data_IF_446172671988
#
_entry.id   IF_446172671988
#
_cell.length_a   1.000
_cell.length_b   1.000
_cell.length_c   1.000
_cell.angle_alpha   90.00
_cell.angle_beta   90.00
_cell.angle_gamma   90.00
#
_symmetry.space_group_name_H-M   'P 1'
#
loop_
_entity.id
_entity.type
_entity.pdbx_description
1 polymer ?
#
# COMPACT_ATOMS: atom_id res chain seq x y z
N UNK A 1 -13.36 -19.30 -7.98
CA UNK A 1 -13.25 -17.51 -7.81
C UNK A 1 -13.50 -17.53 -5.95
N UNK A 2 -13.07 -16.33 -5.55
CA UNK A 2 -12.87 -15.57 -4.39
C UNK A 2 -13.64 -14.33 -4.05
N UNK A 3 -14.04 -14.59 -3.05
CA UNK A 3 -15.12 -13.18 -2.57
C UNK A 3 -14.82 -12.78 -1.56
N UNK A 4 -14.48 -11.05 -1.80
CA UNK A 4 -14.25 -10.01 -0.96
C UNK A 4 -15.17 -9.14 -0.24
N UNK A 5 -14.83 -9.01 1.33
CA UNK A 5 -15.59 -7.41 0.95
C UNK A 5 -14.55 -6.56 1.80
N UNK A 6 -14.98 -5.44 0.82
CA UNK A 6 -13.87 -4.40 1.15
C UNK A 6 -14.99 -3.14 1.76
N UNK A 7 -13.81 -2.52 3.16
CA UNK A 7 -14.34 -1.58 3.52
C UNK A 7 -13.10 -0.69 3.70
N UNK A 8 -13.25 0.32 4.66
CA UNK A 8 -12.54 1.53 4.74
C UNK A 8 -12.00 1.27 6.73
N UNK A 9 -11.19 1.76 6.71
CA UNK A 9 -10.50 2.02 8.18
C UNK A 9 -9.37 3.00 8.54
N UNK A 10 -8.87 4.30 9.27
CA UNK A 10 -8.53 5.36 9.29
C UNK A 10 -8.12 5.53 7.28
N UNK A 11 -9.17 5.98 7.11
CA UNK A 11 -9.23 6.64 5.57
C UNK A 11 -8.22 5.82 4.75
N UNK A 12 -7.97 4.62 4.91
CA UNK A 12 -7.46 3.78 3.86
C UNK A 12 -8.79 2.59 3.64
N UNK A 13 -8.35 2.05 2.45
CA UNK A 13 -9.11 0.67 1.91
C UNK A 13 -8.67 -0.66 2.20
N UNK A 14 -9.66 -1.66 2.46
CA UNK A 14 -8.90 -2.96 2.80
C UNK A 14 -9.76 -3.93 2.34
N UNK A 15 -9.44 -5.13 2.34
CA UNK A 15 -10.22 -6.13 1.97
C UNK A 15 -10.18 -7.47 2.98
N UNK A 16 -11.23 -7.96 3.22
CA UNK A 16 -11.03 -9.40 3.86
C UNK A 16 -12.14 -10.05 3.25
N UNK A 17 -11.68 -11.40 3.27
CA UNK A 17 -11.96 -12.77 2.80
C UNK A 17 -13.89 -12.97 3.11
N UNK A 18 -14.66 -12.98 2.24
CA UNK A 18 -16.41 -13.65 2.87
C UNK A 18 -16.25 -14.51 3.66
N UNK A 19 -15.61 -15.45 3.36
CA UNK A 19 -15.83 -16.79 4.22
C UNK A 19 -15.31 -16.85 5.22
N UNK A 20 -14.76 -15.50 6.26
CA UNK A 20 -13.91 -15.62 7.41
C UNK A 20 -15.30 -14.74 8.23
N UNK A 21 -16.42 -13.50 7.50
CA UNK A 21 -17.19 -12.72 8.00
C UNK A 21 -18.40 -13.69 8.56
N UNK A 22 -18.73 -13.37 10.16
CA UNK A 22 -19.90 -14.16 10.44
C UNK A 22 -21.03 -13.38 10.57
N UNK A 23 -20.86 -12.31 10.87
CA UNK A 23 -21.63 -11.21 10.68
C UNK A 23 -21.29 -9.52 10.73
N UNK A 24 -22.23 -8.96 10.56
CA UNK A 24 -22.12 -7.24 10.39
C UNK A 24 -22.63 -6.45 11.02
N UNK A 25 -22.46 -5.83 12.46
CA UNK A 25 -23.21 -5.06 13.14
C UNK A 25 -23.31 -3.55 12.80
N UNK A 26 -24.27 -2.50 13.58
CA UNK A 26 -23.85 -1.22 13.59
C UNK A 26 -23.18 -1.22 14.60
N UNK A 27 -22.10 -0.71 15.60
CA UNK A 27 -22.20 0.01 16.90
C UNK A 27 -23.16 0.59 17.10
N UNK A 28 -23.26 0.21 18.37
CA UNK A 28 -24.37 0.95 19.16
C UNK A 28 -24.42 2.29 19.52
N UNK A 29 -25.13 3.03 18.69
CA UNK A 29 -25.57 4.17 19.28
C UNK A 29 -27.05 4.06 20.18
N UNK A 30 -27.09 5.58 20.71
CA UNK A 30 -27.77 5.52 22.03
C UNK A 30 -29.13 5.25 21.82
N UNK A 31 -29.55 4.64 20.20
CA UNK A 31 -31.10 4.57 20.34
C UNK A 31 -31.40 2.96 20.57
N UNK A 32 -32.24 2.69 21.80
CA UNK A 32 -32.43 1.25 22.04
C UNK A 32 -33.44 0.89 20.66
N UNK A 33 -33.29 -0.01 20.08
CA UNK A 33 -33.76 -1.06 20.09
C UNK A 33 -33.22 -2.27 19.48
N UNK A 34 -33.56 -3.36 19.75
CA UNK A 34 -32.76 -5.18 19.22
C UNK A 34 -31.68 -5.06 18.37
N UNK A 35 -30.92 -6.35 19.25
CA UNK A 35 -29.96 -6.85 18.48
C UNK A 35 -28.37 -6.25 18.62
N UNK A 36 -29.03 -5.15 19.49
CA UNK A 36 -27.19 -4.07 19.85
C UNK A 36 -26.24 -4.76 20.22
N UNK A 37 -24.92 -5.26 19.69
CA UNK A 37 -23.43 -5.49 20.17
C UNK A 37 -23.42 -4.29 21.48
N UNK A 38 -23.12 -4.96 22.44
CA UNK A 38 -22.54 -4.05 23.29
C UNK A 38 -20.93 -4.02 23.34
N UNK A 39 -20.37 -2.75 23.46
CA UNK A 39 -18.96 -2.35 23.42
C UNK A 39 -18.15 -2.11 24.76
N UNK A 40 -17.25 -3.15 25.54
CA UNK A 40 -16.90 -3.10 26.97
C UNK A 40 -15.33 -3.36 26.53
N UNK A 41 -14.79 -1.78 26.20
CA UNK A 41 -13.21 -1.47 26.28
C UNK A 41 -13.11 -2.32 24.80
N UNK A 42 -12.11 -3.18 25.24
CA UNK A 42 -11.41 -4.23 24.17
C UNK A 42 -12.09 -5.15 23.69
N UNK A 43 -13.81 -5.12 23.96
CA UNK A 43 -14.32 -6.43 23.75
C UNK A 43 -15.78 -6.36 23.30
N UNK A 44 -16.13 -7.30 22.87
CA UNK A 44 -17.66 -7.24 22.23
C UNK A 44 -18.34 -7.74 22.92
N UNK A 45 -19.56 -7.86 23.60
CA UNK A 45 -21.02 -8.84 24.23
C UNK A 45 -22.07 -9.39 22.91
N UNK A 46 -22.00 -10.31 22.37
CA UNK A 46 -22.77 -10.65 21.30
C UNK A 46 -24.22 -11.33 21.89
N UNK A 47 -25.30 -11.39 21.25
CA UNK A 47 -26.56 -11.74 21.41
C UNK A 47 -26.80 -12.83 22.20
N UNK A 48 -25.82 -13.72 21.88
CA UNK A 48 -26.03 -15.47 22.89
C UNK A 48 -25.23 -15.16 24.59
N UNK A 49 -24.40 -13.60 24.49
CA UNK A 49 -23.90 -13.02 25.98
C UNK A 49 -22.42 -13.52 26.02
N UNK A 50 -21.98 -14.19 25.11
CA UNK A 50 -20.52 -14.47 24.36
C UNK A 50 -19.79 -13.13 24.42
N UNK A 51 -18.70 -13.14 25.18
CA UNK A 51 -17.73 -12.12 25.08
C UNK A 51 -16.85 -12.32 23.82
N UNK A 52 -16.38 -11.39 22.78
CA UNK A 52 -15.41 -11.83 21.79
C UNK A 52 -14.06 -10.33 22.05
N UNK A 53 -12.88 -10.82 21.59
CA UNK A 53 -12.29 -9.31 21.53
C UNK A 53 -12.32 -8.14 20.28
N UNK A 54 -11.87 -6.86 21.03
CA UNK A 54 -12.54 -5.99 19.39
C UNK A 54 -11.43 -5.34 19.03
N UNK A 55 -11.06 -5.34 17.99
CA UNK A 55 -9.59 -4.58 17.93
C UNK A 55 -10.43 -3.36 16.53
N UNK A 56 -9.84 -2.23 17.06
CA UNK A 56 -10.02 -0.68 16.66
C UNK A 56 -9.07 -1.13 15.37
N UNK A 57 -9.44 -1.43 14.14
CA UNK A 57 -8.48 -1.22 13.76
C UNK A 57 -8.33 0.56 12.73
N UNK A 58 -9.38 1.34 12.70
CA UNK A 58 -9.01 2.64 12.84
C UNK A 58 -7.92 3.11 13.83
N UNK A 59 -8.13 2.99 14.71
CA UNK A 59 -7.11 3.27 16.08
C UNK A 59 -5.57 2.83 15.71
N UNK A 60 -5.88 1.31 15.33
CA UNK A 60 -4.09 1.12 15.57
C UNK A 60 -3.85 1.03 13.88
N UNK A 61 -4.37 1.87 12.90
CA UNK A 61 -3.42 1.81 11.85
C UNK A 61 -3.20 3.08 11.83
N UNK A 62 -3.67 4.02 12.60
CA UNK A 62 -2.69 5.42 13.25
C UNK A 62 -3.30 6.48 12.20
N UNK A 63 -4.60 6.83 11.76
CA UNK A 63 -4.90 8.19 11.23
C UNK A 63 -5.62 8.39 12.59
N UNK A 64 -5.82 9.45 12.98
CA UNK A 64 -6.54 10.10 13.96
C UNK A 64 -7.68 10.41 12.76
N UNK A 65 -8.63 9.32 13.56
CA UNK A 65 -10.42 10.24 12.62
C UNK A 65 -9.96 11.74 12.87
N UNK A 66 -10.22 12.09 12.22
CA UNK A 66 -11.23 13.82 12.18
C UNK A 66 -11.80 14.08 13.67
N UNK A 67 -12.07 14.80 14.33
CA UNK A 67 -12.57 15.04 15.36
C UNK A 67 -14.09 14.73 15.84
N UNK A 68 -14.70 14.35 14.12
CA UNK A 68 -16.23 14.15 13.58
C UNK A 68 -16.50 12.97 14.52
N UNK A 69 -17.01 13.08 15.76
CA UNK A 69 -17.64 12.29 16.91
C UNK A 69 -19.25 11.84 16.20
N UNK A 70 -19.33 11.32 14.91
CA UNK A 70 -20.41 10.95 14.57
C UNK A 70 -20.35 9.74 13.48
N UNK A 71 -19.53 9.06 12.96
CA UNK A 71 -19.45 8.14 12.31
C UNK A 71 -19.81 6.47 13.30
N UNK A 72 -20.72 6.45 14.19
CA UNK A 72 -21.06 4.89 14.62
C UNK A 72 -20.00 3.87 14.03
N UNK A 73 -18.77 3.37 14.22
CA UNK A 73 -17.97 2.31 13.59
C UNK A 73 -19.12 0.99 13.31
N UNK A 74 -18.90 0.55 12.53
CA UNK A 74 -19.19 -0.95 11.93
C UNK A 74 -18.19 -1.55 12.61
N UNK A 75 -19.22 -2.62 12.89
CA UNK A 75 -18.41 -4.24 14.30
C UNK A 75 -18.31 -5.29 13.08
N UNK A 76 -17.21 -6.11 12.30
CA UNK A 76 -17.63 -7.12 11.34
C UNK A 76 -17.12 -8.46 12.59
N UNK A 77 -17.81 -9.48 12.91
CA UNK A 77 -17.35 -10.36 14.00
C UNK A 77 -16.91 -11.61 12.80
N UNK A 78 -15.79 -12.21 13.01
CA UNK A 78 -15.25 -13.10 12.33
C UNK A 78 -14.92 -14.58 12.98
N UNK A 79 -14.50 -15.47 12.05
CA UNK A 79 -14.58 -16.62 12.21
C UNK A 79 -12.98 -17.18 12.29
N UNK A 80 -12.42 -17.08 13.25
CA UNK A 80 -10.74 -17.61 13.58
C UNK A 80 -10.62 -19.00 14.00
N UNK A 81 -10.82 -20.14 13.26
CA UNK A 81 -10.59 -21.38 13.92
C UNK A 81 -11.76 -21.51 14.78
N UNK A 82 -11.40 -22.18 15.91
CA UNK A 82 -12.53 -22.58 16.99
C UNK A 82 -12.73 -20.55 17.98
N UNK A 83 -12.08 -19.79 17.54
CA UNK A 83 -12.43 -18.79 18.01
C UNK A 83 -13.14 -17.14 17.52
N UNK A 84 -13.79 -16.48 18.20
CA UNK A 84 -14.23 -15.63 17.26
C UNK A 84 -14.07 -13.94 18.12
N UNK A 85 -13.77 -13.01 16.53
CA UNK A 85 -13.04 -12.04 16.55
C UNK A 85 -14.03 -11.07 16.31
N UNK A 86 -13.41 -9.77 16.80
CA UNK A 86 -14.69 -8.55 16.49
C UNK A 86 -13.33 -7.73 15.82
N UNK A 87 -13.96 -6.83 14.29
CA UNK A 87 -13.02 -5.57 13.94
C UNK A 87 -14.21 -4.40 13.98
N UNK A 88 -13.58 -3.09 14.72
CA UNK A 88 -14.32 -2.08 14.42
C UNK A 88 -13.71 -1.31 13.35
N UNK A 89 -14.47 -0.89 11.94
CA UNK A 89 -14.03 -0.64 10.85
C UNK A 89 -15.09 0.98 10.77
N UNK A 90 -14.39 1.91 10.24
CA UNK A 90 -15.09 3.07 9.53
C UNK A 90 -16.28 2.77 8.92
N UNK A 91 -16.79 2.30 7.40
CA UNK A 91 -17.39 1.68 6.74
C UNK A 91 -17.32 0.51 5.90
N UNK A 92 -18.37 -0.17 5.35
CA UNK A 92 -18.02 -1.03 4.44
C UNK A 92 -18.76 -0.25 2.85
N UNK A 93 -17.82 -1.15 2.10
CA UNK A 93 -18.33 -0.39 0.80
C UNK A 93 -18.72 -1.18 0.13
N UNK A 94 -18.40 -2.55 -0.58
CA UNK A 94 -18.87 -3.59 -1.13
C UNK A 94 -18.23 -4.79 -1.63
N UNK A 95 -19.06 -5.85 -1.93
CA UNK A 95 -18.45 -7.10 -1.64
C UNK A 95 -18.16 -7.49 -3.25
N UNK A 96 -16.82 -7.89 -3.87
CA UNK A 96 -16.20 -8.09 -5.10
C UNK A 96 -15.67 -9.94 -4.66
N UNK A 97 -16.03 -10.02 -6.13
CA UNK A 97 -15.81 -11.21 -6.73
C UNK A 97 -14.22 -11.31 -7.63
N UNK A 98 -13.25 -12.04 -7.63
CA UNK A 98 -11.78 -11.77 -8.05
C UNK A 98 -11.37 -13.48 -8.10
N UNK A 99 -10.59 -13.23 -8.85
CA UNK A 99 -9.54 -14.74 -9.79
C UNK A 99 -8.94 -14.74 -8.68
N UNK A 100 -8.16 -16.13 -7.91
CA UNK A 100 -7.17 -16.12 -7.32
C UNK A 100 -5.90 -15.36 -7.49
N UNK A 101 -5.70 -15.37 -9.08
CA UNK A 101 -4.37 -14.72 -9.81
C UNK A 101 -4.12 -13.48 -9.77
N UNK A 102 -5.41 -12.51 -9.23
CA UNK A 102 -5.35 -11.46 -8.95
C UNK A 102 -4.54 -10.99 -7.67
N UNK A 103 -5.00 -11.86 -6.85
CA UNK A 103 -4.14 -12.19 -4.83
C UNK A 103 -2.54 -12.23 -5.01
N UNK A 104 -1.80 -11.50 -4.65
CA UNK A 104 0.02 -11.58 -4.65
C UNK A 104 0.26 -11.47 -3.19
N UNK A 105 1.43 -12.21 -2.74
CA UNK A 105 1.80 -12.08 -1.11
C UNK A 105 2.42 -10.83 -1.15
N UNK A 106 2.04 -10.12 0.06
CA UNK A 106 2.76 -8.87 0.23
C UNK A 106 4.18 -8.93 0.28
N UNK A 107 4.92 -8.17 -0.31
CA UNK A 107 6.37 -8.02 -0.33
C UNK A 107 7.36 -8.50 1.06
N UNK A 108 8.53 -9.06 0.97
CA UNK A 108 9.08 -9.37 2.26
C UNK A 108 9.67 -7.74 2.76
N UNK A 109 9.79 -6.86 2.24
CA UNK A 109 10.14 -5.45 2.87
C UNK A 109 9.12 -5.38 3.80
N UNK A 110 7.70 -5.88 4.23
CA UNK A 110 7.24 -5.69 4.85
C UNK A 110 7.43 -6.51 6.50
N UNK A 111 7.75 -5.82 7.81
CA UNK A 111 7.87 -7.03 8.58
C UNK A 111 7.12 -7.25 9.87
N UNK A 112 7.25 -7.80 10.53
CA UNK A 112 6.38 -6.99 12.24
C UNK A 112 4.58 -7.69 11.47
N UNK A 113 4.13 -6.74 12.56
CA UNK A 113 1.95 -6.66 12.60
C UNK A 113 2.05 -6.80 10.85
N UNK A 114 2.48 -5.73 10.53
CA UNK A 114 2.34 -5.46 8.80
C UNK A 114 1.99 -6.84 8.07
N UNK A 115 3.50 -7.46 8.02
CA UNK A 115 3.51 -9.32 7.44
C UNK A 115 2.17 -10.00 7.87
N UNK A 116 1.79 -9.80 9.21
CA UNK A 116 0.98 -11.24 10.13
C UNK A 116 -0.17 -10.82 9.60
N UNK A 117 -0.66 -9.61 9.91
CA UNK A 117 -2.17 -9.15 9.38
C UNK A 117 -2.37 -9.00 7.99
N UNK A 118 -1.14 -8.82 7.07
CA UNK A 118 -2.32 -8.42 5.95
C UNK A 118 -0.91 -9.06 4.91
N UNK A 119 -1.03 -10.48 4.81
CA UNK A 119 0.03 -11.34 4.12
C UNK A 119 -0.27 -11.36 2.75
N UNK A 120 -1.52 -10.83 2.45
CA UNK A 120 -1.79 -10.60 0.79
C UNK A 120 -2.22 -9.26 0.35
N UNK A 121 -1.68 -9.28 -0.85
CA UNK A 121 -2.54 -8.21 -1.33
C UNK A 121 -3.42 -8.24 -2.61
N UNK A 122 -4.75 -7.82 -2.91
CA UNK A 122 -5.32 -8.26 -3.75
C UNK A 122 -5.29 -6.62 -4.92
N UNK A 123 -4.89 -7.04 -6.62
CA UNK A 123 -5.03 -5.90 -7.58
C UNK A 123 -6.51 -6.00 -7.87
N UNK A 124 -6.77 -4.82 -7.88
CA UNK A 124 -8.33 -4.50 -8.21
C UNK A 124 -8.12 -3.35 -8.60
N UNK A 125 -8.86 -2.91 -10.40
CA UNK A 125 -9.04 -1.64 -10.47
C UNK A 125 -7.90 -0.78 -10.37
N UNK A 126 -6.68 -1.47 -10.97
CA UNK A 126 -5.28 -0.72 -10.74
C UNK A 126 -5.39 -0.40 -9.63
N UNK A 127 -5.54 -0.47 -8.35
CA UNK A 127 -5.32 -0.33 -7.43
C UNK A 127 -5.17 -1.28 -6.49
N UNK A 128 -3.76 -1.49 -5.27
CA UNK A 128 -3.33 -2.30 -4.22
C UNK A 128 -4.26 -2.15 -2.82
N UNK A 129 -4.74 -3.47 -2.92
CA UNK A 129 -5.71 -3.53 -1.34
C UNK A 129 -4.95 -4.80 -0.52
N UNK A 130 -4.69 -3.57 0.95
CA UNK A 130 -4.69 -5.24 1.72
C UNK A 130 -5.23 -6.02 2.18
N UNK A 131 -4.90 -7.07 2.01
CA UNK A 131 -6.12 -8.25 2.42
C UNK A 131 -5.85 -8.47 4.16
N UNK A 132 -6.56 -8.28 4.96
CA UNK A 132 -6.99 -8.34 6.64
C UNK A 132 -6.91 -10.36 6.58
N UNK A 133 -5.91 -10.38 7.54
CA UNK A 133 -5.52 -12.23 7.68
C UNK A 133 -6.38 -11.84 9.24
N UNK A 134 -7.55 -12.62 9.93
CA UNK A 134 -7.93 -12.70 10.88
C UNK A 134 -7.05 -13.43 11.69
N UNK A 135 -6.36 -14.87 11.09
CA UNK A 135 -5.51 -15.86 11.61
C UNK A 135 -4.49 -15.03 12.79
N UNK A 136 -3.64 -13.98 11.62
CA UNK A 136 -2.55 -13.62 11.80
C UNK A 136 -2.70 -12.32 12.71
N UNK A 137 -4.01 -12.09 13.03
CA UNK A 137 -4.68 -10.76 14.13
C UNK A 137 -4.38 -11.43 15.27
N UNK A 138 -5.09 -12.68 15.45
CA UNK A 138 -5.24 -13.78 16.88
C UNK A 138 -4.16 -14.29 16.96
N UNK A 139 -3.02 -13.49 16.16
CA UNK A 139 -1.56 -14.52 16.78
C UNK A 139 -1.42 -16.32 16.38
N UNK A 140 -2.48 -16.19 15.40
CA UNK A 140 -2.41 -17.89 15.10
C UNK A 140 -1.94 -18.28 13.98
N UNK A 141 -1.55 -17.27 13.15
CA UNK A 141 -1.28 -17.38 11.43
C UNK A 141 0.08 -18.57 11.52
N UNK A 142 0.50 -19.50 10.65
CA UNK A 142 1.97 -19.35 10.00
C UNK A 142 2.25 -18.01 9.47
N UNK A 143 3.92 -17.78 9.64
CA UNK A 143 4.07 -16.98 9.05
C UNK A 143 4.12 -17.02 7.46
N UNK A 144 4.09 -15.87 6.80
CA UNK A 144 4.03 -16.42 4.99
C UNK A 144 5.29 -16.91 4.67
N UNK A 145 5.29 -18.21 4.54
CA UNK A 145 6.29 -18.90 4.07
C UNK A 145 6.18 -18.10 2.79
N UNK A 146 7.66 -17.50 2.63
CA UNK A 146 8.18 -16.54 1.68
C UNK A 146 8.14 -17.92 0.61
N UNK A 147 7.61 -17.55 -0.86
CA UNK A 147 7.25 -18.35 -1.87
C UNK A 147 9.32 -18.97 -1.64
N UNK A 148 9.88 -20.43 -2.10
CA UNK A 148 11.26 -20.93 -2.04
C UNK A 148 11.30 -19.95 -3.33
N UNK A 149 13.09 -19.68 -3.24
CA UNK A 149 13.50 -18.31 -3.62
C UNK A 149 14.05 -18.85 -5.42
N UNK A 150 13.66 -20.17 -5.92
CA UNK A 150 13.19 -20.50 -7.25
C UNK A 150 12.41 -20.05 -7.65
N UNK A 151 11.68 -19.44 -7.47
CA UNK A 151 10.36 -18.61 -8.40
C UNK A 151 11.03 -17.00 -8.19
N UNK A 152 11.70 -16.92 -8.15
CA UNK A 152 12.19 -14.94 -7.93
C UNK A 152 12.75 -14.99 -9.21
N UNK A 153 12.16 -14.60 -10.33
CA UNK A 153 12.28 -13.91 -11.66
C UNK A 153 13.62 -13.20 -11.16
N UNK A 154 14.82 -13.40 -11.48
CA UNK A 154 15.99 -12.65 -11.01
C UNK A 154 15.75 -11.88 -12.04
N UNK A 155 15.29 -10.59 -11.60
CA UNK A 155 15.14 -9.23 -12.28
C UNK A 155 16.08 -8.47 -12.42
N UNK A 156 17.49 -9.14 -12.36
CA UNK A 156 19.03 -8.65 -12.80
C UNK A 156 19.68 -9.27 -13.98
N UNK A 157 18.80 -10.38 -14.25
CA UNK A 157 19.32 -10.70 -15.55
C UNK A 157 18.25 -10.44 -16.87
N UNK A 158 17.82 -9.19 -16.99
CA UNK A 158 17.27 -8.55 -17.79
C UNK A 158 17.59 -7.10 -17.85
N UNK A 159 18.81 -6.50 -17.62
CA UNK A 159 19.32 -5.69 -17.45
C UNK A 159 20.38 -5.45 -18.87
N UNK A 160 19.80 -5.63 -20.52
CA UNK A 160 20.61 -5.54 -21.75
C UNK A 160 22.08 -4.43 -20.77
N UNK A 161 23.52 -5.21 -21.41
CA UNK A 161 24.67 -4.19 -20.91
C UNK A 161 24.64 -3.41 -21.40
N UNK A 162 24.19 -3.01 -22.82
CA UNK A 162 23.56 -1.53 -23.40
C UNK A 162 22.63 -0.66 -22.76
N UNK A 163 23.66 0.11 -21.64
CA UNK A 163 23.46 1.40 -21.10
C UNK A 163 22.97 2.50 -21.81
N UNK A 164 23.34 2.14 -23.25
CA UNK A 164 22.76 3.40 -24.23
C UNK A 164 21.27 2.93 -24.72
N UNK A 165 21.03 2.10 -24.86
CA UNK A 165 19.25 1.84 -25.17
C UNK A 165 18.57 2.02 -24.40
N UNK A 166 19.07 2.61 -22.79
CA UNK A 166 18.12 2.42 -21.86
C UNK A 166 18.06 4.21 -21.78
N UNK A 167 18.97 4.79 -22.03
CA UNK A 167 19.71 6.28 -22.06
C UNK A 167 18.63 6.93 -23.60
N UNK A 168 18.59 6.21 -24.38
CA UNK A 168 17.84 6.66 -25.48
C UNK A 168 16.22 6.46 -25.07
N UNK A 169 16.01 5.72 -24.70
CA UNK A 169 14.44 4.80 -23.87
C UNK A 169 14.36 6.23 -23.08
N UNK A 170 14.80 6.38 -21.88
CA UNK A 170 14.57 7.64 -21.23
C UNK A 170 14.85 9.23 -21.92
N UNK A 171 15.60 9.34 -23.05
CA UNK A 171 15.82 10.28 -23.38
C UNK A 171 13.85 10.69 -24.29
N UNK A 172 13.40 9.37 -25.02
CA UNK A 172 12.65 9.73 -25.30
C UNK A 172 10.61 9.81 -24.89
N UNK A 173 10.81 9.27 -23.28
CA UNK A 173 9.84 9.09 -22.56
C UNK A 173 10.11 10.24 -21.99
N UNK A 174 11.09 11.22 -22.00
CA UNK A 174 10.90 12.84 -21.06
C UNK A 174 11.38 14.35 -21.41
N UNK A 175 10.95 14.35 -22.39
CA UNK A 175 11.70 15.73 -23.03
C UNK A 175 12.02 16.74 -22.06
N UNK A 176 13.31 17.11 -21.79
CA UNK A 176 13.91 18.26 -21.33
C UNK A 176 14.61 17.98 -20.09
N UNK A 177 15.13 18.92 -19.53
CA UNK A 177 15.65 18.58 -18.32
C UNK A 177 15.53 18.36 -16.96
N UNK A 178 14.30 17.26 -16.88
CA UNK A 178 14.50 16.64 -16.15
C UNK A 178 15.38 15.51 -15.69
N UNK A 179 15.93 14.81 -16.53
CA UNK A 179 15.86 13.32 -16.84
C UNK A 179 17.40 13.73 -16.05
N UNK A 180 18.73 15.08 -15.98
CA UNK A 180 19.63 15.46 -15.53
C UNK A 180 19.62 15.82 -13.88
N UNK A 181 18.43 15.87 -13.58
CA UNK A 181 18.19 16.09 -11.90
C UNK A 181 17.66 14.74 -11.57
N UNK A 182 17.32 14.11 -11.96
CA UNK A 182 16.36 11.98 -11.61
C UNK A 182 18.28 11.49 -11.62
N UNK A 183 19.14 11.64 -12.33
CA UNK A 183 20.64 11.22 -12.42
C UNK A 183 21.47 11.60 -11.49
N UNK A 184 21.26 12.58 -11.37
CA UNK A 184 22.29 13.65 -10.22
C UNK A 184 21.54 13.21 -8.68
N UNK A 185 20.03 12.60 -8.57
CA UNK A 185 19.57 12.56 -7.37
C UNK A 185 20.04 11.08 -7.25
N UNK A 186 19.90 10.17 -7.92
CA UNK A 186 20.87 9.05 -8.19
C UNK A 186 22.11 8.62 -7.70
N UNK A 187 22.92 9.64 -8.54
CA UNK A 187 24.55 9.64 -7.78
C UNK A 187 24.47 10.01 -6.55
N UNK A 188 23.72 10.68 -5.73
CA UNK A 188 23.89 10.69 -4.04
C UNK A 188 23.53 9.85 -3.29
N UNK A 189 22.51 8.90 -3.93
CA UNK A 189 21.64 7.79 -3.26
C UNK A 189 22.94 6.11 -3.79
N UNK A 190 23.90 6.48 -4.20
CA UNK A 190 25.16 5.63 -4.32
C UNK A 190 25.00 4.55 -4.90
N UNK A 191 25.96 4.71 -6.14
CA UNK A 191 26.27 3.68 -7.29
C UNK A 191 27.59 3.26 -6.81
N UNK A 192 27.89 2.20 -7.04
CA UNK A 192 29.54 1.21 -7.14
C UNK A 192 30.52 2.06 -8.04
N UNK A 193 31.83 1.26 -7.96
CA UNK A 193 32.63 1.91 -8.99
C UNK A 193 32.62 2.00 -9.98
N UNK A 194 32.03 0.80 -10.68
CA UNK A 194 31.80 0.41 -11.60
C UNK A 194 31.04 1.56 -13.06
N UNK A 195 30.07 2.25 -12.48
CA UNK A 195 29.55 3.54 -12.68
C UNK A 195 30.79 4.93 -13.14
N UNK A 196 31.56 4.70 -12.63
CA UNK A 196 32.43 5.91 -12.94
C UNK A 196 33.23 5.50 -14.02
N UNK A 197 33.18 4.98 -14.47
CA UNK A 197 34.03 4.66 -16.24
C UNK A 197 33.14 5.31 -17.01
N UNK A 198 31.93 4.56 -17.22
CA UNK A 198 30.67 5.18 -18.14
C UNK A 198 30.21 6.97 -18.26
N UNK A 199 30.78 7.28 -16.69
CA UNK A 199 30.26 8.85 -16.74
C UNK A 199 31.27 9.59 -17.88
N UNK A 200 33.09 9.35 -17.70
CA UNK A 200 33.86 9.98 -18.29
C UNK A 200 33.31 10.29 -20.02
N UNK A 201 32.54 9.04 -20.25
CA UNK A 201 32.39 9.21 -21.73
C UNK A 201 31.32 10.25 -21.78
N UNK A 202 30.31 10.46 -20.63
CA UNK A 202 29.13 11.40 -21.14
C UNK A 202 29.20 12.56 -21.00
N UNK A 203 30.08 12.77 -19.87
CA UNK A 203 30.89 14.12 -19.52
C UNK A 203 31.67 14.77 -21.23
N UNK A 204 32.19 13.83 -21.72
CA UNK A 204 32.87 14.41 -23.02
C UNK A 204 31.96 14.96 -24.29
N UNK A 205 30.50 14.28 -24.43
CA UNK A 205 29.83 14.58 -25.35
C UNK A 205 29.11 15.90 -25.17
N UNK A 206 28.57 16.06 -23.88
CA UNK A 206 27.97 16.89 -22.96
C UNK A 206 28.91 18.47 -23.07
N UNK A 207 30.17 18.17 -23.05
CA UNK A 207 30.87 19.64 -22.98
C UNK A 207 31.20 20.00 -24.72
N UNK A 208 30.54 19.08 -25.88
CA UNK A 208 30.72 19.87 -26.54
C UNK A 208 29.43 20.90 -27.34
N UNK A 209 28.69 20.29 -26.42
CA UNK A 209 27.24 21.26 -27.22
C UNK A 209 26.97 22.82 -26.52
N UNK A 210 27.73 22.97 -25.64
CA UNK A 210 27.75 24.20 -25.25
C UNK A 210 28.46 25.62 -25.61
N UNK A 211 28.77 25.38 -26.81
CA UNK A 211 29.49 26.31 -27.55
C UNK A 211 28.83 27.00 -28.46
N UNK A 212 27.27 27.00 -28.33
CA UNK A 212 26.18 28.59 -29.16
C UNK A 212 26.34 29.22 -28.19
N UNK A 213 26.62 30.18 -28.24
CA UNK A 213 26.36 31.50 -27.30
C UNK A 213 24.95 32.21 -27.70
N UNK A 214 24.21 32.68 -26.53
CA UNK A 214 23.18 33.93 -27.03
C UNK A 214 23.88 35.55 -26.22
N UNK A 215 23.68 36.16 -27.37
CA UNK A 215 24.61 37.18 -27.31
C UNK A 215 23.41 38.54 -27.15
N UNK A 216 23.04 38.75 -26.31
CA UNK A 216 21.72 39.61 -25.58
C UNK A 216 21.80 40.97 -25.87
N UNK A 217 21.23 41.16 -26.88
CA UNK A 217 21.04 42.88 -26.68
C UNK A 217 20.82 43.78 -25.58
N UNK A 218 20.75 44.31 -24.94
CA UNK A 218 20.28 44.91 -24.48
C UNK A 218 20.27 46.78 -24.43
N UNK A 219 18.44 46.71 -24.33
CA UNK A 219 17.74 48.05 -24.92
C UNK A 219 17.42 48.87 -23.73
N UNK A 220 17.79 50.26 -23.41
CA UNK A 220 17.54 50.86 -22.29
C UNK A 220 16.14 51.73 -22.96
N UNK A 221 15.01 51.87 -22.45
CA UNK A 221 14.08 52.78 -22.43
C UNK A 221 13.50 53.32 -21.24
N UNK A 222 14.21 54.66 -21.96
CA UNK A 222 13.70 56.06 -20.76
C UNK A 222 12.83 56.45 -20.14
N UNK A 223 12.73 57.27 -19.28
CA UNK A 223 12.06 58.33 -18.63
C UNK A 223 10.49 58.77 -19.44
N UNK A 224 9.55 58.95 -18.76
CA UNK A 224 8.97 60.10 -17.83
C UNK A 224 8.03 59.78 -17.11
#
# INVERSE_FOLDING_TARGET
MREFMLFQAGGRRFGLALSVIRSVHRGAGPSGNREQITVSGDAICLPDGREIPLYNLSAILGETLPDDRAAIPRIICLKVRATALAIGVDSIERVIETAGTKIVCLPPLFTGKSATWFPHVLKHEGRLILLLDPEGMAGMGPPCESPEPEDIIDLTEAVPSDNEALIKALERLLPGKQVEGIMMKALERGLTRSARHGMAKVRQVFSHQRGIGYRGENKPDAAR
#
